data_IF_910877849439
#
_entry.id   IF_910877849439
#
_cell.length_a   1.000
_cell.length_b   1.000
_cell.length_c   1.000
_cell.angle_alpha   90.00
_cell.angle_beta   90.00
_cell.angle_gamma   90.00
#
_symmetry.space_group_name_H-M   'P 1'
#
loop_
_entity.id
_entity.type
_entity.pdbx_description
1 polymer ?
#
# COMPACT_ATOMS: atom_id res chain seq x y z
N UNK A 1 -24.68 9.18 -17.30
CA UNK A 1 -22.91 8.62 -17.86
C UNK A 1 -22.40 7.40 -17.58
N UNK A 2 -23.05 6.63 -16.36
CA UNK A 2 -22.10 6.36 -15.20
C UNK A 2 -22.65 4.91 -15.10
N UNK A 3 -23.29 3.69 -15.88
CA UNK A 3 -23.15 2.84 -15.29
C UNK A 3 -22.42 1.62 -15.93
N UNK A 4 -21.73 2.20 -16.74
CA UNK A 4 -20.58 1.40 -17.82
C UNK A 4 -19.20 1.58 -17.19
N UNK A 5 -19.09 2.97 -16.76
CA UNK A 5 -17.92 3.10 -15.82
C UNK A 5 -17.68 2.19 -14.55
N UNK A 6 -19.07 2.20 -14.10
CA UNK A 6 -19.12 1.39 -12.52
C UNK A 6 -18.84 -0.11 -12.86
N UNK A 7 -19.51 -0.41 -14.27
CA UNK A 7 -19.27 -2.19 -14.57
C UNK A 7 -17.46 -2.55 -14.86
N UNK A 8 -17.27 -1.51 -15.41
CA UNK A 8 -16.22 -1.87 -16.26
C UNK A 8 -14.98 -1.44 -14.96
N UNK A 9 -15.33 -0.76 -14.34
CA UNK A 9 -14.29 -0.70 -12.71
C UNK A 9 -14.59 -1.59 -11.63
N UNK A 10 -15.64 -2.39 -11.58
CA UNK A 10 -15.86 -3.39 -10.91
C UNK A 10 -15.36 -5.26 -11.92
N UNK A 11 -15.54 -5.12 -12.83
CA UNK A 11 -14.42 -6.20 -13.38
C UNK A 11 -12.92 -5.60 -14.06
N UNK A 12 -12.79 -4.71 -13.65
CA UNK A 12 -11.42 -4.64 -13.34
C UNK A 12 -10.77 -4.77 -12.21
N UNK A 13 -11.20 -4.94 -11.16
CA UNK A 13 -11.11 -4.95 -9.46
C UNK A 13 -11.20 -6.14 -9.76
N UNK A 14 -12.12 -7.32 -10.52
CA UNK A 14 -12.58 -8.70 -10.10
C UNK A 14 -11.18 -9.20 -10.97
N UNK A 15 -10.91 -8.72 -11.89
CA UNK A 15 -9.51 -9.18 -12.68
C UNK A 15 -7.98 -9.13 -11.93
N UNK A 16 -8.26 -7.88 -11.60
CA UNK A 16 -6.69 -7.35 -10.64
C UNK A 16 -6.60 -8.15 -9.71
N UNK A 17 -7.92 -8.67 -8.98
CA UNK A 17 -7.75 -9.28 -7.79
C UNK A 17 -7.76 -10.66 -7.52
N UNK A 18 -8.01 -11.96 -9.12
CA UNK A 18 -8.11 -13.25 -9.13
C UNK A 18 -6.19 -12.93 -9.28
N UNK A 19 -5.67 -12.38 -10.13
CA UNK A 19 -4.14 -12.62 -10.54
C UNK A 19 -3.51 -12.25 -9.16
N UNK A 20 -4.15 -11.07 -8.60
CA UNK A 20 -3.49 -10.71 -7.12
C UNK A 20 -3.41 -11.76 -5.92
N UNK A 21 -4.21 -12.40 -5.97
CA UNK A 21 -4.57 -13.55 -5.27
C UNK A 21 -3.51 -14.70 -5.72
N UNK A 22 -3.58 -15.32 -6.79
CA UNK A 22 -2.38 -16.25 -7.20
C UNK A 22 -0.92 -15.45 -6.87
N UNK A 23 -0.70 -14.82 -7.28
CA UNK A 23 0.67 -13.55 -6.86
C UNK A 23 1.20 -14.26 -4.98
N UNK A 24 -0.07 -13.79 -4.45
CA UNK A 24 0.57 -13.89 -3.08
C UNK A 24 0.27 -15.47 -2.60
N UNK A 25 -0.08 -16.37 -3.02
CA UNK A 25 0.02 -18.14 -3.06
C UNK A 25 1.29 -17.97 -3.51
N UNK A 26 1.68 -17.57 -4.37
CA UNK A 26 2.86 -18.11 -4.79
C UNK A 26 4.44 -17.37 -3.80
N UNK A 27 4.29 -16.32 -3.45
CA UNK A 27 4.46 -15.57 -2.40
C UNK A 27 4.86 -16.48 -1.33
N UNK A 28 3.47 -17.05 -0.78
CA UNK A 28 3.23 -17.93 0.26
C UNK A 28 4.02 -19.08 0.55
N UNK A 29 3.52 -19.56 -0.98
CA UNK A 29 5.05 -20.88 -1.21
C UNK A 29 6.32 -20.56 -1.19
N UNK A 30 6.95 -19.16 -1.91
CA UNK A 30 7.86 -19.18 -1.66
C UNK A 30 8.46 -19.18 0.12
N UNK A 31 8.11 -18.57 0.66
CA UNK A 31 8.23 -18.59 2.39
C UNK A 31 8.41 -20.09 2.83
N UNK A 32 7.68 -20.84 2.17
CA UNK A 32 7.20 -22.81 2.82
C UNK A 32 8.66 -22.98 1.80
N UNK A 33 8.97 -22.77 0.96
CA UNK A 33 10.03 -23.69 -0.04
C UNK A 33 11.41 -22.94 1.04
N UNK A 34 11.58 -21.59 1.49
CA UNK A 34 12.82 -21.22 2.35
C UNK A 34 12.44 -21.33 3.74
N UNK A 35 11.83 -22.59 4.05
CA UNK A 35 11.65 -23.25 5.42
C UNK A 35 11.45 -21.68 6.45
N UNK A 36 10.26 -20.50 6.09
CA UNK A 36 10.49 -19.60 6.94
C UNK A 36 9.67 -19.43 8.50
N UNK A 37 8.44 -20.99 8.08
CA UNK A 37 7.96 -21.10 9.02
C UNK A 37 8.46 -21.48 10.35
N UNK A 38 9.65 -22.45 10.26
CA UNK A 38 10.16 -23.27 11.10
C UNK A 38 11.00 -22.33 12.14
N UNK A 39 10.97 -20.59 11.49
CA UNK A 39 11.36 -19.83 12.84
C UNK A 39 10.14 -19.02 13.48
N UNK A 40 10.43 -19.16 14.75
CA UNK A 40 9.31 -17.90 16.15
C UNK A 40 8.94 -16.79 15.42
N UNK A 41 7.37 -17.05 15.45
CA UNK A 41 6.67 -15.14 15.05
C UNK A 41 6.49 -15.34 13.45
N UNK A 42 7.01 -15.98 12.74
CA UNK A 42 6.94 -15.47 11.08
C UNK A 42 5.46 -16.02 10.44
N UNK A 43 4.45 -16.72 10.99
CA UNK A 43 3.38 -17.23 11.15
C UNK A 43 1.97 -16.04 11.23
N UNK A 44 2.81 -15.78 12.51
CA UNK A 44 2.04 -14.36 13.05
C UNK A 44 1.85 -12.89 12.54
N UNK A 45 2.48 -13.12 10.53
CA UNK A 45 2.57 -11.51 10.28
C UNK A 45 1.59 -11.40 9.84
N UNK A 46 0.31 -10.37 9.61
CA UNK A 46 -0.49 -9.89 9.01
C UNK A 46 -0.07 -9.15 7.85
N UNK A 47 -0.61 -9.17 6.35
CA UNK A 47 -0.23 -8.50 5.37
C UNK A 47 -0.96 -6.97 5.53
N UNK A 48 -0.28 -6.62 4.87
CA UNK A 48 -1.12 -5.10 5.53
C UNK A 48 -0.61 -3.96 3.67
N UNK A 49 0.15 -4.43 3.11
CA UNK A 49 0.40 -4.28 1.58
C UNK A 49 0.40 -4.89 0.68
N UNK A 50 0.42 -4.92 -0.68
CA UNK A 50 0.75 -6.09 -1.11
C UNK A 50 -0.51 -6.58 -2.05
N UNK A 51 -0.25 -7.60 -3.30
CA UNK A 51 0.99 -7.43 -4.15
C UNK A 51 1.53 -6.95 -4.86
N UNK A 52 2.65 -5.46 -4.10
CA UNK A 52 2.76 -4.72 -5.52
C UNK A 52 3.72 -5.08 -6.82
N UNK A 53 3.21 -5.66 -7.46
CA UNK A 53 4.08 -6.10 -8.86
C UNK A 53 4.53 -5.27 -9.99
N UNK A 54 6.40 -5.12 -9.53
CA UNK A 54 6.79 -4.38 -10.86
C UNK A 54 7.43 -4.93 -11.70
N UNK A 55 8.62 -4.60 -12.52
CA UNK A 55 8.84 -5.55 -13.81
C UNK A 55 9.60 -6.31 -13.19
N UNK A 56 10.45 -6.38 -12.19
CA UNK A 56 11.65 -7.51 -11.73
C UNK A 56 11.12 -7.64 -9.96
N UNK A 57 9.97 -6.81 -9.44
CA UNK A 57 9.96 -7.02 -8.14
C UNK A 57 8.56 -7.89 -7.86
N UNK A 58 8.27 -8.12 -6.90
CA UNK A 58 7.13 -8.11 -6.08
C UNK A 58 6.86 -8.11 -4.72
N UNK A 59 6.54 -7.11 -4.21
CA UNK A 59 6.62 -6.13 -2.77
C UNK A 59 5.31 -6.56 -1.86
N UNK A 60 5.65 -7.05 -0.97
CA UNK A 60 4.79 -7.16 -0.08
C UNK A 60 5.41 -6.64 1.65
N UNK A 61 3.92 -5.86 2.06
CA UNK A 61 4.60 -5.68 3.64
C UNK A 61 3.95 -6.36 4.44
N UNK A 62 4.55 -6.80 5.80
CA UNK A 62 3.68 -7.44 7.03
C UNK A 62 3.75 -6.85 8.08
N UNK A 63 2.98 -6.73 8.85
CA UNK A 63 3.07 -6.12 10.24
C UNK A 63 3.03 -7.29 11.15
N UNK A 64 3.82 -6.79 12.42
CA UNK A 64 4.11 -8.07 13.05
C UNK A 64 3.79 -7.54 14.67
N UNK A 65 2.82 -7.66 15.61
CA UNK A 65 2.61 -6.96 17.27
C UNK A 65 4.34 -6.93 18.04
N UNK A 66 4.22 -6.21 19.01
CA UNK A 66 5.31 -6.55 19.73
C UNK A 66 5.45 -7.84 20.21
N UNK A 67 4.49 -8.49 20.65
CA UNK A 67 4.16 -10.08 21.72
C UNK A 67 4.96 -11.02 20.54
N UNK A 68 4.53 -10.81 19.14
CA UNK A 68 5.01 -11.72 17.96
C UNK A 68 5.89 -11.06 17.17
N UNK A 69 6.90 -10.69 16.98
CA UNK A 69 7.98 -10.51 16.57
C UNK A 69 8.43 -11.36 16.22
N UNK A 70 8.68 -11.54 14.97
CA UNK A 70 9.72 -12.72 13.86
C UNK A 70 10.89 -12.85 14.63
N UNK A 71 11.32 -14.04 13.88
CA UNK A 71 13.00 -13.86 14.32
C UNK A 71 13.77 -13.36 12.94
N UNK A 72 14.42 -12.28 13.46
CA UNK A 72 15.46 -11.89 12.36
C UNK A 72 15.90 -12.67 11.47
N UNK A 73 16.46 -13.79 11.74
CA UNK A 73 17.58 -14.59 11.16
C UNK A 73 16.62 -15.51 10.06
N UNK A 74 15.23 -15.63 10.29
CA UNK A 74 14.36 -15.75 8.96
C UNK A 74 14.52 -14.97 7.74
N UNK A 75 14.60 -13.50 8.10
CA UNK A 75 14.20 -13.02 6.77
C UNK A 75 16.01 -12.44 6.25
N UNK A 76 17.06 -13.27 7.38
CA UNK A 76 18.33 -12.93 6.71
C UNK A 76 18.86 -14.07 5.52
N UNK A 77 17.79 -15.44 5.92
CA UNK A 77 18.06 -16.25 5.00
C UNK A 77 17.49 -15.90 3.25
N UNK A 78 16.18 -15.24 3.24
CA UNK A 78 16.02 -14.53 2.36
C UNK A 78 16.93 -13.69 1.55
N UNK A 79 17.37 -13.06 2.43
CA UNK A 79 18.98 -11.72 2.35
C UNK A 79 19.53 -12.65 1.20
N UNK A 80 20.18 -13.96 1.45
CA UNK A 80 21.02 -14.61 0.20
C UNK A 80 21.10 -15.12 -0.66
N UNK A 81 19.08 -15.78 -0.72
CA UNK A 81 18.76 -16.17 -2.05
C UNK A 81 18.53 -14.39 -2.90
N UNK A 82 19.05 -13.64 -2.36
CA UNK A 82 18.39 -12.50 -3.28
C UNK A 82 16.97 -11.32 -2.46
N UNK A 83 16.44 -11.73 -2.02
CA UNK A 83 15.50 -10.88 -1.72
C UNK A 83 15.83 -10.01 -0.56
N UNK A 84 15.15 -8.37 -0.83
CA UNK A 84 15.51 -7.24 -0.33
C UNK A 84 14.74 -7.29 1.17
N UNK A 85 14.73 -7.35 1.75
CA UNK A 85 14.20 -7.11 3.57
C UNK A 85 14.11 -5.89 4.19
N UNK A 86 13.62 -4.87 4.48
CA UNK A 86 13.30 -4.24 4.91
C UNK A 86 12.58 -3.39 6.29
N UNK A 87 12.66 -3.43 7.54
CA UNK A 87 12.23 -3.56 8.86
C UNK A 87 12.24 -1.83 9.16
N UNK A 88 11.23 -1.57 9.53
CA UNK A 88 10.58 -0.42 9.94
C UNK A 88 9.90 -0.46 11.35
N UNK A 89 9.88 0.29 12.52
CA UNK A 89 9.10 -0.19 13.74
C UNK A 89 8.19 1.59 13.38
N UNK A 90 7.33 0.97 13.66
CA UNK A 90 5.64 1.78 13.02
C UNK A 90 4.68 1.81 14.37
N UNK A 91 3.55 2.20 14.23
CA UNK A 91 2.68 2.24 15.57
C UNK A 91 1.32 1.89 14.78
N UNK A 92 0.30 1.39 15.21
CA UNK A 92 -0.98 0.95 14.82
C UNK A 92 -1.49 2.01 15.77
N UNK A 93 -2.78 2.77 15.05
CA UNK A 93 -3.97 3.49 15.59
C UNK A 93 -5.28 3.23 15.93
N UNK A 94 -5.33 2.56 16.90
CA UNK A 94 -6.55 1.68 17.28
C UNK A 94 -7.40 2.86 18.14
N UNK A 95 -8.90 2.70 18.37
CA UNK A 95 -9.63 2.96 19.38
C UNK A 95 -9.29 1.97 20.38
N UNK A 96 -9.77 2.40 22.00
CA UNK A 96 -9.29 1.75 23.34
C UNK A 96 -10.56 0.83 23.33
N UNK A 97 -10.25 -0.59 23.13
CA UNK A 97 -11.35 -1.63 22.48
C UNK A 97 -12.36 -1.34 24.18
N UNK A 98 -11.43 -1.36 25.35
CA UNK A 98 -12.59 -1.26 26.17
C UNK A 98 -12.53 0.11 26.94
N UNK A 99 -13.11 1.05 27.11
CA UNK A 99 -12.77 2.39 27.64
C UNK A 99 -13.65 2.45 29.22
N UNK A 100 -13.07 1.92 29.60
CA UNK A 100 -13.58 1.42 31.35
C UNK A 100 -13.20 2.91 32.25
N UNK A 101 -12.90 3.71 31.70
CA UNK A 101 -12.53 4.92 32.81
C UNK A 101 -13.28 6.40 31.72
N UNK A 102 -13.41 7.29 32.70
CA UNK A 102 -13.87 8.94 32.39
C UNK A 102 -12.51 9.23 31.00
N UNK A 103 -11.03 9.01 31.28
CA UNK A 103 -10.00 9.50 31.64
C UNK A 103 -9.60 8.81 30.10
N UNK A 104 -10.44 7.68 29.87
CA UNK A 104 -10.15 7.04 28.12
C UNK A 104 -10.98 7.60 26.77
N UNK A 105 -11.80 8.58 26.91
CA UNK A 105 -12.83 8.97 25.91
C UNK A 105 -12.71 10.57 26.02
N UNK A 106 -12.87 10.71 24.77
CA UNK A 106 -12.72 12.19 24.11
C UNK A 106 -13.70 12.59 23.92
N UNK A 107 -14.31 14.02 24.08
CA UNK A 107 -15.50 15.01 23.82
C UNK A 107 -15.32 15.26 22.33
N UNK A 108 -16.37 14.51 21.77
CA UNK A 108 -16.25 15.88 19.89
C UNK A 108 -17.32 16.25 20.56
N UNK A 109 -17.55 17.62 19.71
CA UNK A 109 -18.73 19.03 19.24
C UNK A 109 -18.74 18.18 17.89
N UNK A 110 -20.94 17.83 17.97
CA UNK A 110 -21.71 17.68 17.01
C UNK A 110 -22.33 18.39 16.20
N UNK A 111 -23.18 18.92 15.37
CA UNK A 111 -24.20 19.65 15.01
C UNK A 111 -25.77 19.84 16.12
N UNK A 112 -25.33 18.48 16.92
CA UNK A 112 -26.55 18.19 17.89
C UNK A 112 -25.91 18.27 19.36
N UNK A 113 -24.69 18.81 19.69
CA UNK A 113 -24.65 18.69 21.00
C UNK A 113 -23.07 18.27 20.99
N UNK A 114 -22.66 17.55 22.22
CA UNK A 114 -21.35 16.62 22.64
C UNK A 114 -21.71 15.56 22.49
N UNK A 115 -20.93 14.37 21.73
CA UNK A 115 -20.59 12.97 21.66
C UNK A 115 -18.70 12.29 22.58
N UNK A 116 -19.14 11.48 23.54
CA UNK A 116 -18.02 10.86 23.61
C UNK A 116 -17.36 10.12 23.13
N UNK A 117 -16.21 9.57 22.61
CA UNK A 117 -15.82 8.05 21.61
C UNK A 117 -14.36 7.94 22.43
N UNK A 118 -14.12 6.67 22.52
CA UNK A 118 -12.86 6.40 22.82
C UNK A 118 -11.50 7.22 22.45
N UNK A 119 -10.63 7.17 23.25
CA UNK A 119 -9.34 7.55 22.53
C UNK A 119 -8.87 6.90 21.96
N UNK A 120 -7.36 7.23 21.22
CA UNK A 120 -7.05 6.74 20.43
C UNK A 120 -5.86 5.75 20.64
N UNK A 121 -5.15 4.77 21.04
CA UNK A 121 -4.02 3.95 21.71
C UNK A 121 -2.94 3.93 20.73
N UNK A 122 -1.88 3.85 20.94
CA UNK A 122 -0.64 3.13 19.80
C UNK A 122 -0.09 2.19 20.27
N UNK A 123 -0.30 1.57 19.50
CA UNK A 123 0.27 0.00 20.03
C UNK A 123 1.29 0.14 18.75
N UNK A 124 2.61 -0.43 19.60
CA UNK A 124 3.80 -0.85 18.47
C UNK A 124 3.59 -2.20 17.95
N UNK A 125 4.37 -1.51 16.33
CA UNK A 125 4.02 -2.52 15.33
C UNK A 125 5.34 -2.71 14.96
N UNK A 126 6.07 -3.81 14.29
CA UNK A 126 7.09 -3.61 13.56
C UNK A 126 6.56 -4.01 12.09
N UNK A 127 6.99 -3.54 10.98
CA UNK A 127 6.94 -3.92 9.86
C UNK A 127 7.60 -4.04 8.65
N UNK A 128 7.69 -5.37 8.36
CA UNK A 128 8.75 -6.18 7.90
C UNK A 128 8.02 -5.94 6.39
N UNK A 129 9.07 -5.23 5.12
CA UNK A 129 8.81 -5.10 3.37
C UNK A 129 9.91 -5.97 2.75
N UNK A 130 9.24 -7.00 2.33
CA UNK A 130 10.00 -8.23 1.62
C UNK A 130 9.69 -7.74 0.28
N UNK A 131 10.66 -7.75 -0.47
CA UNK A 131 11.13 -7.51 -1.95
C UNK A 131 11.54 -8.74 -2.38
N UNK A 132 10.90 -9.20 -3.26
CA UNK A 132 11.17 -10.96 -4.04
C UNK A 132 11.30 -10.72 -5.64
N UNK A 133 12.38 -11.36 -5.66
CA UNK A 133 13.02 -11.15 -7.39
C UNK A 133 11.88 -11.85 -7.73
N UNK A 134 11.48 -11.79 -9.09
CA UNK A 134 10.16 -12.63 -9.87
C UNK A 134 10.79 -13.71 -10.47
N UNK A 135 11.70 -14.02 -10.18
CA UNK A 135 12.75 -15.45 -10.84
C UNK A 135 12.84 -16.32 -9.98
N UNK A 136 12.98 -15.63 -8.57
CA UNK A 136 12.34 -17.03 -7.76
C UNK A 136 11.26 -17.32 -7.11
N UNK A 137 9.67 -16.66 -7.56
CA UNK A 137 8.46 -16.99 -7.08
C UNK A 137 8.31 -17.13 -8.69
N UNK A 138 7.23 -18.65 -8.99
CA UNK A 138 6.90 -19.45 -9.37
C UNK A 138 6.39 -18.46 -11.15
N UNK A 139 7.22 -18.99 -12.26
CA UNK A 139 6.73 -17.94 -13.26
C UNK A 139 5.40 -18.27 -13.80
N UNK A 140 4.66 -19.47 -13.57
CA UNK A 140 3.23 -19.80 -14.18
C UNK A 140 2.31 -18.49 -13.67
N UNK A 141 2.12 -18.39 -12.62
CA UNK A 141 1.37 -17.51 -11.66
C UNK A 141 1.70 -15.75 -12.01
N UNK A 142 2.91 -15.15 -12.51
CA UNK A 142 3.39 -14.64 -13.50
C UNK A 142 3.15 -14.69 -14.94
N UNK A 143 2.84 -15.45 -15.54
CA UNK A 143 2.49 -15.42 -17.14
C UNK A 143 1.59 -15.63 -16.56
N UNK A 144 0.95 -16.06 -16.24
CA UNK A 144 -0.95 -16.00 -16.13
C UNK A 144 -1.28 -14.62 -15.66
N UNK A 145 -0.63 -13.78 -15.22
CA UNK A 145 -0.86 -12.63 -14.71
C UNK A 145 -0.09 -11.61 -15.77
N UNK A 146 0.52 -11.62 -16.61
CA UNK A 146 0.70 -11.08 -17.70
C UNK A 146 -0.39 -11.58 -19.10
N UNK A 147 -0.57 -12.59 -19.02
CA UNK A 147 -1.70 -13.08 -20.02
C UNK A 147 -3.25 -12.52 -19.53
N UNK A 148 -3.17 -12.35 -18.38
CA UNK A 148 -4.71 -11.87 -17.96
C UNK A 148 -4.37 -9.99 -18.45
N UNK A 149 -3.51 -9.52 -17.94
CA UNK A 149 -3.33 -8.38 -18.12
C UNK A 149 -3.05 -7.66 -19.94
N UNK A 150 -2.51 -8.70 -20.50
CA UNK A 150 -2.06 -8.61 -21.55
C UNK A 150 -3.53 -8.83 -22.73
N UNK A 151 -4.57 -9.40 -22.27
CA UNK A 151 -6.09 -9.21 -22.37
C UNK A 151 -6.69 -7.91 -22.34
N UNK A 152 -6.76 -7.74 -21.29
CA UNK A 152 -7.03 -6.33 -20.99
C UNK A 152 -6.47 -5.56 -21.29
N UNK A 153 -5.61 -5.15 -22.20
CA UNK A 153 -5.03 -4.13 -23.04
C UNK A 153 -5.40 -4.27 -23.90
N UNK A 154 -5.14 -5.34 -25.17
CA UNK A 154 -5.97 -5.80 -26.13
C UNK A 154 -7.22 -5.58 -26.64
N UNK A 155 -7.99 -5.20 -25.53
CA UNK A 155 -9.53 -5.10 -25.82
C UNK A 155 -9.45 -3.52 -26.33
N UNK A 156 -10.46 -3.19 -27.51
CA UNK A 156 -10.54 -2.18 -28.21
C UNK A 156 -10.81 -0.72 -27.33
N UNK A 157 -11.69 -0.83 -26.39
CA UNK A 157 -12.32 -0.13 -25.11
C UNK A 157 -11.48 0.60 -24.48
N UNK A 158 -10.02 -0.33 -24.21
CA UNK A 158 -8.76 -0.08 -23.29
C UNK A 158 -7.83 0.11 -23.66
N UNK A 159 -7.79 0.54 -24.72
CA UNK A 159 -6.16 0.85 -24.93
C UNK A 159 -5.85 2.54 -24.55
N UNK A 160 -4.31 1.99 -24.26
CA UNK A 160 -3.40 3.44 -23.88
C UNK A 160 -3.45 5.05 -25.09
N UNK A 161 -4.55 5.15 -25.63
CA UNK A 161 -4.75 6.03 -26.50
C UNK A 161 -5.47 7.30 -24.96
N UNK A 162 -6.10 6.83 -24.86
CA UNK A 162 -6.96 8.00 -23.59
C UNK A 162 -5.86 8.34 -21.83
N UNK A 163 -4.92 8.10 -22.38
CA UNK A 163 -3.95 8.13 -21.29
C UNK A 163 -3.26 9.85 -22.48
N UNK A 164 -4.15 10.85 -21.56
CA UNK A 164 -3.79 12.14 -21.91
C UNK A 164 -2.12 12.39 -21.39
N UNK A 165 -1.02 12.43 -22.08
CA UNK A 165 0.02 12.63 -21.94
C UNK A 165 0.28 14.16 -20.55
N UNK A 166 0.64 14.52 -19.49
CA UNK A 166 0.76 15.38 -18.87
C UNK A 166 1.00 16.72 -19.63
N UNK A 167 -0.10 17.44 -20.34
CA UNK A 167 0.70 18.73 -21.01
C UNK A 167 1.77 19.40 -19.83
N UNK A 168 3.19 19.00 -20.73
CA UNK A 168 4.09 20.00 -20.25
C UNK A 168 3.96 21.35 -20.62
N UNK A 169 3.13 21.99 -19.74
CA UNK A 169 3.57 23.56 -20.41
C UNK A 169 4.77 24.24 -19.53
N UNK A 170 5.84 24.07 -20.08
CA UNK A 170 6.91 25.34 -20.63
C UNK A 170 6.21 26.69 -20.30
N UNK A 171 6.99 27.42 -19.75
CA UNK A 171 6.70 28.91 -19.60
C UNK A 171 5.61 29.54 -18.72
N UNK A 172 5.66 29.76 -17.36
CA UNK A 172 5.10 30.92 -16.68
C UNK A 172 6.79 31.50 -16.36
N UNK A 173 6.72 33.10 -16.95
CA UNK A 173 7.61 33.52 -16.84
C UNK A 173 7.70 33.75 -15.22
N UNK A 174 8.78 34.06 -14.32
CA UNK A 174 9.03 34.66 -12.75
C UNK A 174 9.32 35.66 -13.38
N UNK A 175 8.63 36.51 -13.18
CA UNK A 175 8.99 38.11 -13.07
C UNK A 175 8.16 38.96 -11.97
N UNK A 176 8.56 38.72 -11.13
CA UNK A 176 7.76 39.16 -9.77
C UNK A 176 8.27 41.01 -9.74
N UNK A 177 7.63 42.11 -10.61
CA UNK A 177 7.32 43.34 -10.26
C UNK A 177 6.87 43.43 -8.86
N UNK A 178 8.43 44.36 -8.23
CA UNK A 178 7.60 44.66 -6.91
C UNK A 178 7.27 45.83 -7.17
N UNK A 179 6.42 46.56 -7.04
CA UNK A 179 4.83 48.14 -6.55
C UNK A 179 5.07 48.27 -4.99
N UNK A 180 5.86 49.29 -5.01
CA UNK A 180 5.64 50.33 -4.01
C UNK A 180 4.33 51.24 -4.05
N UNK A 181 3.99 51.03 -2.64
CA UNK A 181 2.85 51.81 -2.63
C UNK A 181 3.13 53.40 -2.20
N UNK A 182 3.61 54.02 -2.88
CA UNK A 182 3.76 55.83 -2.72
C UNK A 182 2.56 56.41 -3.49
N UNK A 183 1.68 57.24 -2.71
CA UNK A 183 0.45 57.82 -2.43
C UNK A 183 1.44 59.26 -3.51
N UNK A 184 1.46 59.91 -4.39
CA UNK A 184 1.35 61.33 -4.42
C UNK A 184 0.26 61.75 -5.32
N UNK A 185 -0.30 63.05 -4.68
CA UNK A 185 -1.56 63.91 -5.57
C UNK A 185 -2.09 64.42 -3.95
N UNK A 186 -1.95 65.32 -3.86
CA UNK A 186 -0.74 67.15 -3.84
C UNK A 186 -1.94 68.14 -3.64
N UNK A 187 -1.91 69.48 -2.78
CA UNK A 187 -3.01 70.15 -2.80
C UNK A 187 -3.51 70.27 -1.87
#
# INVERSE_FOLDING_TARGET
MDDLDYTDNAIQQLYDNSGMLDILLAVEKYFDDNDLYAYKGIIEGELVEGPIVSKYWCTVTFKYYRENFPDPTAFSILEKHGTKVYVKADYEITPIKEPNRQADMKSVATQSGSVRIPKNERIPVLLVRVQIPRNLINPESFDEYKLMAAEFNSNPMNSPENFEEPVTGDDVDLDVEVTDETQEGGM
#
